data_IF_422848514326
#
_entry.id   IF_422848514326
#
_cell.length_a   1.000
_cell.length_b   1.000
_cell.length_c   1.000
_cell.angle_alpha   90.00
_cell.angle_beta   90.00
_cell.angle_gamma   90.00
#
_symmetry.space_group_name_H-M   'P 1'
#
loop_
_entity.id
_entity.type
_entity.pdbx_description
1 polymer ?
#
# COMPACT_ATOMS: atom_id res chain seq x y z
N UNK A 1 10.33 1.24 -5.14
CA UNK A 1 9.26 1.06 -6.60
C UNK A 1 8.27 1.12 -6.55
N UNK A 2 7.71 -0.28 -7.07
CA UNK A 2 6.42 -0.31 -7.18
C UNK A 2 5.25 -0.48 -5.77
N UNK A 3 5.91 -1.34 -4.87
CA UNK A 3 5.38 -1.43 -3.28
C UNK A 3 4.94 0.39 -2.48
N UNK A 4 6.51 0.70 -2.76
CA UNK A 4 6.38 2.23 -2.30
C UNK A 4 5.68 3.11 -3.20
N UNK A 5 5.44 3.05 -4.20
CA UNK A 5 4.06 3.42 -5.41
C UNK A 5 2.82 3.64 -4.50
N UNK A 6 2.26 2.04 -4.35
CA UNK A 6 1.25 1.92 -3.41
C UNK A 6 1.10 2.44 -2.29
N UNK A 7 2.16 2.88 -1.50
CA UNK A 7 2.27 3.60 -0.33
C UNK A 7 1.54 4.72 -0.49
N UNK A 8 2.27 5.47 -1.44
CA UNK A 8 2.06 6.92 -2.12
C UNK A 8 0.87 7.34 -3.01
N UNK A 9 0.36 5.96 -3.69
CA UNK A 9 -1.19 5.99 -3.79
C UNK A 9 -2.23 5.86 -2.60
N UNK A 10 -1.82 5.13 -1.75
CA UNK A 10 -2.80 5.17 -0.36
C UNK A 10 -2.65 6.62 0.48
N UNK A 11 -1.39 7.29 0.89
CA UNK A 11 -1.34 8.82 1.10
C UNK A 11 -2.00 10.09 0.45
N UNK A 12 -1.72 9.37 -1.12
CA UNK A 12 -2.74 10.93 -2.03
C UNK A 12 -4.35 10.52 -2.11
N UNK A 13 -4.91 9.12 -1.48
CA UNK A 13 -6.49 8.72 -1.75
C UNK A 13 -7.20 9.38 -0.33
N UNK A 14 -6.33 9.08 1.02
CA UNK A 14 -6.70 9.08 2.12
C UNK A 14 -6.45 10.49 2.97
N UNK A 15 -5.25 11.04 2.12
CA UNK A 15 -4.12 12.46 3.20
C UNK A 15 -3.61 12.35 4.05
N UNK A 16 -3.52 10.32 4.45
CA UNK A 16 -2.89 9.99 5.98
C UNK A 16 -1.61 9.31 5.52
N UNK A 17 -0.55 9.58 6.92
CA UNK A 17 0.35 8.99 7.15
C UNK A 17 0.02 7.47 7.00
N UNK A 18 0.54 5.97 6.25
CA UNK A 18 0.36 4.66 6.05
C UNK A 18 1.05 4.34 7.47
N UNK A 19 0.28 3.31 8.24
CA UNK A 19 0.84 2.80 9.14
C UNK A 19 0.57 3.30 10.59
N UNK A 20 -0.06 4.49 11.20
CA UNK A 20 -0.01 4.95 11.91
C UNK A 20 -1.02 4.25 13.30
N UNK A 21 -0.16 4.68 14.14
CA UNK A 21 -0.53 4.04 15.89
C UNK A 21 -0.18 5.82 16.48
N UNK A 22 -1.89 6.29 17.29
CA UNK A 22 -2.35 7.51 17.49
C UNK A 22 -1.69 8.52 17.07
N UNK A 23 -2.11 8.21 15.85
CA UNK A 23 -2.00 9.98 14.71
C UNK A 23 -0.34 10.07 14.16
N UNK A 24 0.14 8.71 14.76
CA UNK A 24 2.23 9.15 14.49
C UNK A 24 2.33 7.99 13.85
N UNK A 25 3.42 8.29 13.21
CA UNK A 25 4.00 6.99 12.32
C UNK A 25 4.84 6.12 13.24
N UNK A 26 4.62 5.06 12.85
CA UNK A 26 5.28 4.16 13.69
C UNK A 26 6.68 3.86 13.24
N UNK A 27 7.52 3.80 14.64
CA UNK A 27 8.76 3.46 14.79
C UNK A 27 9.48 2.75 13.73
N UNK A 28 10.60 2.46 13.07
CA UNK A 28 11.02 1.59 12.31
C UNK A 28 11.04 0.12 12.50
N UNK A 29 11.16 -0.24 13.76
CA UNK A 29 11.44 -1.90 13.85
C UNK A 29 10.05 -2.09 14.18
N UNK A 30 9.02 -1.44 14.74
CA UNK A 30 7.57 -2.07 15.00
C UNK A 30 6.91 -1.59 13.21
N UNK A 31 7.54 -0.81 12.37
CA UNK A 31 6.79 -0.79 10.98
C UNK A 31 7.02 -1.71 10.40
N UNK A 32 8.27 -2.59 10.28
CA UNK A 32 8.69 -3.69 10.03
C UNK A 32 7.86 -5.02 10.19
N UNK A 33 8.18 -5.34 11.38
CA UNK A 33 7.48 -6.57 12.04
C UNK A 33 5.40 -5.65 11.70
N UNK A 34 5.32 -5.09 11.64
CA UNK A 34 3.80 -4.75 10.97
C UNK A 34 3.55 -5.03 9.68
N UNK A 35 4.82 -5.00 8.79
CA UNK A 35 4.55 -5.26 7.22
C UNK A 35 4.82 -6.64 7.07
N UNK A 36 6.06 -7.45 7.98
CA UNK A 36 6.42 -8.58 7.77
C UNK A 36 5.16 -10.00 8.32
N UNK A 37 4.47 -8.76 9.59
CA UNK A 37 2.80 -9.97 9.88
C UNK A 37 1.59 -9.64 8.50
N UNK A 38 1.99 -9.15 7.93
CA UNK A 38 1.14 -8.86 6.52
C UNK A 38 0.48 -7.58 6.88
N UNK A 39 0.35 -6.85 7.65
CA UNK A 39 -0.67 -6.04 7.99
C UNK A 39 -0.42 -4.92 6.49
N UNK A 40 -1.46 -4.20 6.11
CA UNK A 40 -1.40 -3.08 4.83
C UNK A 40 -2.42 -1.90 5.25
N UNK A 41 -1.89 -0.91 4.82
CA UNK A 41 -2.79 0.69 4.77
C UNK A 41 -4.74 0.19 4.42
N UNK A 42 -4.78 0.78 5.54
CA UNK A 42 -6.41 0.30 5.52
C UNK A 42 -7.04 1.53 3.82
N UNK A 43 -8.06 1.04 2.69
CA UNK A 43 -8.40 1.97 1.67
C UNK A 43 -9.66 2.33 2.12
N UNK A 44 -9.80 3.86 1.78
CA UNK A 44 -11.24 4.32 2.46
C UNK A 44 -12.45 3.70 1.77
N UNK A 45 -13.51 3.59 2.63
CA UNK A 45 -14.85 3.35 2.16
C UNK A 45 -15.63 4.31 0.76
N UNK A 46 -15.86 3.17 -0.39
CA UNK A 46 -15.79 4.25 -1.73
C UNK A 46 -14.37 4.26 -2.96
N UNK A 47 -13.47 3.66 -2.31
CA UNK A 47 -12.33 2.99 -2.93
C UNK A 47 -13.00 2.16 -4.70
N UNK A 48 -12.66 2.69 -5.73
CA UNK A 48 -12.96 1.65 -6.58
C UNK A 48 -12.57 0.46 -6.22
N UNK A 49 -12.81 -1.03 -6.86
CA UNK A 49 -12.96 -2.37 -6.25
C UNK A 49 -11.43 -2.28 -7.46
N UNK A 50 -11.42 -1.98 -8.18
CA UNK A 50 -10.43 -1.94 -9.17
C UNK A 50 -8.79 -1.54 -8.60
N UNK A 51 -8.97 -0.45 -8.25
CA UNK A 51 -7.93 0.46 -7.35
C UNK A 51 -7.45 -0.74 -6.52
N UNK A 52 -8.56 -1.00 -5.60
CA UNK A 52 -8.36 -1.56 -4.17
C UNK A 52 -7.40 -3.04 -4.55
N UNK A 53 -7.84 -3.66 -5.77
CA UNK A 53 -7.12 -4.94 -6.08
C UNK A 53 -5.82 -4.55 -6.70
N UNK A 54 -5.65 -3.31 -7.39
CA UNK A 54 -4.05 -2.99 -8.15
C UNK A 54 -3.29 -2.26 -6.40
N UNK A 55 -3.49 -1.99 -5.74
CA UNK A 55 -3.00 -1.48 -4.38
C UNK A 55 -2.39 -2.76 -3.95
N UNK A 56 -3.76 -3.73 -3.61
CA UNK A 56 -2.56 -4.62 -2.81
C UNK A 56 -2.05 -5.56 -3.31
N UNK A 57 -2.29 -6.34 -4.66
CA UNK A 57 -0.93 -6.57 -6.01
C UNK A 57 0.15 -5.42 -5.39
N UNK A 58 0.22 -4.72 -5.55
CA UNK A 58 1.81 -3.62 -5.19
C UNK A 58 2.45 -3.80 -3.73
N UNK A 59 1.45 -4.35 -2.70
CA UNK A 59 2.11 -4.99 -1.26
C UNK A 59 1.99 -6.12 -1.39
N UNK A 60 2.28 -6.65 -2.05
CA UNK A 60 2.38 -8.35 -2.13
C UNK A 60 3.52 -8.46 -1.54
N UNK A 61 3.78 -9.45 -0.51
CA UNK A 61 4.94 -9.68 0.23
C UNK A 61 6.00 -10.60 -0.61
N UNK A 62 5.45 -10.86 -1.76
CA UNK A 62 7.02 -11.52 -2.68
C UNK A 62 7.01 -10.65 -4.04
N UNK A 63 8.04 -10.15 -4.01
CA UNK A 63 8.21 -8.57 -4.60
C UNK A 63 7.77 -9.53 -6.44
N UNK A 64 8.01 -10.72 -6.66
CA UNK A 64 7.52 -11.14 -8.21
C UNK A 64 6.19 -11.21 -8.21
N UNK A 65 5.22 -11.23 -7.48
CA UNK A 65 4.08 -10.93 -7.71
C UNK A 65 3.34 -9.84 -7.63
N UNK A 66 4.19 -8.76 -7.65
CA UNK A 66 3.96 -7.50 -7.72
C UNK A 66 3.47 -7.01 -9.40
N UNK A 67 2.76 -6.40 -9.54
CA UNK A 67 2.42 -5.97 -11.10
C UNK A 67 4.18 -5.17 -11.30
N UNK A 68 4.41 -4.90 -12.72
CA UNK A 68 5.23 -3.97 -13.33
C UNK A 68 4.48 -3.00 -13.22
N UNK A 69 5.06 -1.77 -13.50
CA UNK A 69 4.74 -0.19 -13.81
C UNK A 69 4.28 -0.49 -15.50
N UNK A 70 4.97 -1.04 -16.60
CA UNK A 70 4.20 -0.87 -17.63
C UNK A 70 2.70 -1.52 -17.05
N UNK A 71 2.36 -2.33 -16.61
CA UNK A 71 0.66 -3.56 -16.20
C UNK A 71 0.12 -2.18 -15.43
N UNK A 72 0.53 -1.53 -14.62
CA UNK A 72 0.03 -0.54 -13.43
C UNK A 72 -0.67 0.21 -15.06
N UNK A 73 0.43 0.57 -15.39
CA UNK A 73 0.12 2.12 -16.40
C UNK A 73 -1.13 1.45 -17.69
N UNK A 74 -1.36 0.08 -17.49
CA UNK A 74 -2.38 -0.15 -18.89
C UNK A 74 -3.94 -0.24 -18.05
N UNK A 75 -3.53 -0.33 -17.06
CA UNK A 75 -4.76 -0.37 -15.71
C UNK A 75 -5.36 1.04 -15.58
N UNK A 76 -4.66 1.97 -15.46
CA UNK A 76 -4.75 3.31 -15.05
C UNK A 76 -5.34 3.93 -16.10
#
# INVERSE_FOLDING_TARGET
DVYSFGITCFQILTGTLPFQDDGKQLVADKLVETIEDGNRPDLPTGCPLELVALLNRCWNRNPKDRPTFEHISRML
#
